data_IF_875058255108
#
_entry.id   IF_875058255108
#
_cell.length_a   1.000
_cell.length_b   1.000
_cell.length_c   1.000
_cell.angle_alpha   90.00
_cell.angle_beta   90.00
_cell.angle_gamma   90.00
#
_symmetry.space_group_name_H-M   'P 1'
#
loop_
_entity.id
_entity.type
_entity.pdbx_description
1 polymer ?
#
# COMPACT_ATOMS: atom_id res chain seq x y z
N UNK A 1 -18.86 19.46 -3.78
CA UNK A 1 -19.17 17.48 -4.47
C UNK A 1 -17.87 17.16 -3.95
N UNK A 2 -18.37 16.00 -2.56
CA UNK A 2 -17.59 15.58 -1.90
C UNK A 2 -16.32 14.52 -2.96
N UNK A 3 -15.11 14.23 -2.03
CA UNK A 3 -14.23 13.60 -3.53
C UNK A 3 -15.11 12.32 -3.87
N UNK A 4 -16.01 11.38 -2.82
CA UNK A 4 -16.22 10.26 -3.29
C UNK A 4 -17.77 10.57 -3.96
N UNK A 5 -18.57 11.65 -3.91
CA UNK A 5 -19.68 11.66 -4.78
C UNK A 5 -18.75 12.05 -6.55
N UNK A 6 -17.66 12.25 -6.40
CA UNK A 6 -17.06 12.51 -8.05
C UNK A 6 -16.90 11.28 -8.50
N UNK A 7 -16.49 11.02 -7.87
CA UNK A 7 -16.34 8.85 -7.89
C UNK A 7 -17.10 8.17 -8.27
N UNK A 8 -18.48 8.33 -7.51
CA UNK A 8 -19.44 7.49 -7.77
C UNK A 8 -19.64 6.95 -9.45
N UNK A 9 -19.68 7.91 -10.43
CA UNK A 9 -19.47 7.68 -11.58
C UNK A 9 -19.00 6.60 -12.38
N UNK A 10 -17.69 6.14 -11.89
CA UNK A 10 -16.87 5.40 -12.29
C UNK A 10 -16.85 3.95 -11.35
N UNK A 11 -18.09 3.98 -10.49
CA UNK A 11 -18.11 2.88 -9.40
C UNK A 11 -17.11 2.12 -9.23
N UNK A 12 -16.07 2.66 -8.52
CA UNK A 12 -14.49 2.02 -7.80
C UNK A 12 -14.85 0.94 -7.24
N UNK A 13 -14.29 -0.08 -7.10
CA UNK A 13 -13.88 -1.29 -6.52
C UNK A 13 -13.63 -0.91 -4.93
N UNK A 14 -13.25 0.34 -4.34
CA UNK A 14 -12.84 0.56 -2.91
C UNK A 14 -11.75 1.18 -3.12
N UNK A 15 -11.12 1.79 -1.75
CA UNK A 15 -10.27 2.20 -1.13
C UNK A 15 -8.94 1.13 -1.23
N UNK A 16 -7.61 1.50 -1.29
CA UNK A 16 -6.84 0.99 -0.40
C UNK A 16 -6.28 2.11 0.10
N UNK A 17 -5.44 1.90 1.42
CA UNK A 17 -4.93 3.20 2.23
C UNK A 17 -3.96 2.82 2.42
N UNK A 18 -3.09 3.71 2.11
CA UNK A 18 -1.55 3.27 2.18
C UNK A 18 -0.97 4.44 3.23
N UNK A 19 -0.29 3.89 4.01
CA UNK A 19 0.06 4.26 5.48
C UNK A 19 1.99 4.31 5.53
N UNK A 20 2.57 5.00 6.37
CA UNK A 20 3.96 5.11 6.44
C UNK A 20 4.01 4.43 8.26
N UNK A 21 5.00 3.54 8.41
CA UNK A 21 5.06 3.22 10.19
C UNK A 21 4.84 4.04 11.69
N UNK A 22 5.10 4.94 11.04
CA UNK A 22 5.49 6.47 12.23
C UNK A 22 3.53 6.65 12.54
N UNK A 23 3.62 6.81 13.92
CA UNK A 23 2.27 7.38 14.17
C UNK A 23 1.68 8.40 13.86
N UNK A 24 2.05 9.23 13.45
CA UNK A 24 1.47 10.45 12.66
C UNK A 24 0.62 9.94 11.23
N UNK A 25 1.05 9.52 10.42
CA UNK A 25 0.82 8.50 9.16
C UNK A 25 -0.50 7.55 9.69
N UNK A 26 -0.35 6.89 9.98
CA UNK A 26 -1.05 5.74 10.94
C UNK A 26 -2.14 6.65 11.63
N UNK A 27 -2.16 7.58 12.66
CA UNK A 27 -3.31 8.58 12.62
C UNK A 27 -3.89 8.72 12.01
N UNK A 28 -4.12 9.55 11.06
CA UNK A 28 -4.36 10.18 9.60
C UNK A 28 -5.05 8.99 8.99
N UNK A 29 -4.88 7.67 8.72
CA UNK A 29 -5.11 6.59 8.25
C UNK A 29 -6.50 6.11 8.82
N UNK A 30 -6.13 6.45 10.23
CA UNK A 30 -7.46 5.74 10.94
C UNK A 30 -8.67 6.99 10.72
N UNK A 31 -8.34 8.12 10.67
CA UNK A 31 -9.54 8.54 10.36
C UNK A 31 -9.82 8.34 8.77
N UNK A 32 -9.16 8.28 7.63
CA UNK A 32 -9.78 7.98 6.72
C UNK A 32 -10.81 6.26 6.45
N UNK A 33 -9.70 5.64 7.61
CA UNK A 33 -10.49 4.69 8.02
C UNK A 33 -12.12 4.87 7.99
N UNK A 34 -12.18 5.93 8.79
CA UNK A 34 -13.76 6.14 9.37
C UNK A 34 -14.54 7.22 8.18
N UNK A 35 -13.88 7.75 7.40
CA UNK A 35 -14.43 8.69 6.19
C UNK A 35 -14.76 7.51 5.31
N UNK A 36 -14.22 6.38 4.96
CA UNK A 36 -14.94 5.54 4.30
C UNK A 36 -16.09 4.94 4.43
N UNK A 37 -15.87 4.21 6.23
CA UNK A 37 -17.31 3.96 6.46
C UNK A 37 -18.22 4.50 6.18
N UNK A 38 -18.05 6.07 6.13
CA UNK A 38 -19.15 6.81 6.62
C UNK A 38 -19.79 6.98 5.07
N UNK A 39 -18.68 7.20 4.34
CA UNK A 39 -19.39 7.07 2.75
C UNK A 39 -19.77 5.89 2.37
N UNK A 40 -19.48 4.51 2.78
CA UNK A 40 -19.69 3.87 2.05
C UNK A 40 -19.07 2.76 1.11
N UNK A 41 -17.64 3.32 0.94
CA UNK A 41 -16.54 3.31 0.15
C UNK A 41 -15.73 1.98 0.50
N UNK A 42 -15.87 0.94 0.52
CA UNK A 42 -15.33 -0.47 0.52
C UNK A 42 -13.57 0.01 0.67
N UNK A 43 -13.11 -0.45 2.08
CA UNK A 43 -12.00 -0.65 1.84
C UNK A 43 -11.21 -2.18 1.37
N UNK A 44 -10.44 -2.28 0.22
CA UNK A 44 -9.42 -3.31 0.32
C UNK A 44 -8.84 -3.94 1.09
N UNK A 45 -8.10 -3.19 1.45
CA UNK A 45 -6.97 -3.32 2.39
C UNK A 45 -5.80 -2.37 2.36
N UNK A 46 -4.87 -2.13 3.47
CA UNK A 46 -4.18 -1.61 4.44
C UNK A 46 -2.50 -1.94 3.45
N UNK A 47 -1.92 -0.98 2.57
CA UNK A 47 -0.37 -1.03 2.43
C UNK A 47 0.51 0.23 3.44
N UNK A 48 1.39 -0.79 3.95
CA UNK A 48 2.87 -0.35 4.72
C UNK A 48 3.63 0.36 4.04
N UNK A 49 3.34 1.62 3.41
CA UNK A 49 5.07 2.07 2.72
C UNK A 49 6.02 2.73 3.37
N UNK A 50 6.91 2.39 2.78
CA UNK A 50 8.60 3.14 3.78
C UNK A 50 9.21 1.88 5.08
N UNK A 51 8.81 0.78 4.45
CA UNK A 51 8.74 -0.53 5.68
C UNK A 51 9.87 -0.48 5.68
N UNK A 52 10.99 -0.03 5.94
CA UNK A 52 12.54 -0.47 6.18
C UNK A 52 12.94 -0.19 4.73
N UNK A 53 14.32 -0.52 4.55
CA UNK A 53 15.68 -0.23 3.21
C UNK A 53 16.15 -0.91 2.64
N UNK A 54 16.11 -0.82 1.41
CA UNK A 54 16.77 -2.24 0.60
C UNK A 54 18.38 -1.32 0.27
N UNK A 55 19.42 -1.98 1.23
CA UNK A 55 20.62 -1.64 1.54
C UNK A 55 21.48 -1.82 0.10
N UNK A 56 21.70 -0.53 -0.85
CA UNK A 56 22.80 -0.98 -2.13
C UNK A 56 24.23 -1.70 -2.28
N UNK A 57 24.38 -1.61 -1.02
CA UNK A 57 25.69 -2.69 -0.48
C UNK A 57 25.65 -4.10 0.07
N UNK A 58 24.47 -4.53 0.60
CA UNK A 58 24.11 -5.23 1.40
C UNK A 58 23.28 -6.50 1.17
N UNK A 59 22.81 -6.27 0.15
CA UNK A 59 20.82 -6.82 0.24
C UNK A 59 19.88 -7.09 1.59
N UNK A 60 20.11 -6.98 2.33
CA UNK A 60 19.24 -7.22 3.42
C UNK A 60 18.33 -5.86 3.61
N UNK A 61 17.29 -5.73 4.12
CA UNK A 61 16.45 -4.67 4.47
C UNK A 61 17.00 -4.75 5.90
N UNK A 62 17.14 -3.63 5.92
CA UNK A 62 17.29 -3.13 7.00
C UNK A 62 16.10 -1.75 7.93
N UNK A 63 16.32 -1.97 8.87
CA UNK A 63 14.52 -0.89 9.66
C UNK A 63 15.54 0.51 9.89
N UNK A 64 15.73 1.11 8.74
CA UNK A 64 15.47 2.98 8.69
C UNK A 64 14.59 3.16 10.03
N UNK A 65 13.21 2.66 10.11
CA UNK A 65 12.04 3.69 10.69
C UNK A 65 11.83 2.34 11.27
N UNK A 66 10.55 2.77 12.26
CA UNK A 66 9.50 1.95 13.00
C UNK A 66 8.63 1.30 12.07
N UNK A 67 8.37 -0.20 12.73
CA UNK A 67 7.68 -1.17 11.70
C UNK A 67 6.66 -1.65 11.97
N UNK A 68 5.37 -1.46 11.05
CA UNK A 68 4.18 -2.54 12.11
C UNK A 68 3.12 -2.21 12.32
N UNK A 69 3.21 0.02 12.47
CA UNK A 69 2.08 0.45 12.21
C UNK A 69 0.65 0.03 11.80
N UNK A 70 0.57 0.26 10.29
CA UNK A 70 -0.25 0.06 9.37
C UNK A 70 -0.65 -1.44 9.46
N UNK A 71 0.36 -2.49 9.71
CA UNK A 71 -0.53 -3.64 10.22
C UNK A 71 -1.63 -3.95 11.27
N UNK A 72 -0.78 -3.20 12.21
CA UNK A 72 -1.58 -2.89 13.75
C UNK A 72 -3.01 -2.16 13.65
N UNK A 73 -3.00 -1.38 12.74
CA UNK A 73 -3.98 -0.78 12.54
C UNK A 73 -5.14 -1.28 11.77
N UNK A 74 -4.47 -2.18 10.61
CA UNK A 74 -5.23 -3.49 9.35
C UNK A 74 -6.17 -3.94 11.02
N UNK A 75 -5.31 -4.61 11.26
CA UNK A 75 -5.56 -5.60 12.35
C UNK A 75 -7.21 -5.08 13.53
N UNK A 76 -6.78 -3.82 14.09
CA UNK A 76 -7.56 -3.47 15.09
C UNK A 76 -8.84 -2.95 13.79
N UNK A 77 -8.84 -2.23 12.77
CA UNK A 77 -10.00 -1.79 12.30
C UNK A 77 -10.60 -3.05 11.52
N UNK A 78 -9.68 -4.52 11.59
CA UNK A 78 -10.49 -5.44 10.95
C UNK A 78 -10.90 -5.34 9.16
N UNK A 79 -9.67 -5.11 8.49
CA UNK A 79 -9.06 -5.05 7.44
C UNK A 79 -7.93 -5.32 7.09
N UNK A 80 -8.23 -5.81 5.29
CA UNK A 80 -7.13 -6.49 4.90
C UNK A 80 -5.67 -5.71 5.41
N UNK A 81 -4.40 -6.71 5.58
CA UNK A 81 -3.28 -5.76 5.09
C UNK A 81 -2.23 -6.71 4.18
N UNK A 82 -2.48 -5.54 2.91
CA UNK A 82 -1.85 -6.15 1.98
C UNK A 82 -0.52 -6.54 1.76
N UNK A 83 0.32 -5.78 2.69
CA UNK A 83 1.67 -6.09 2.92
C UNK A 83 3.01 -4.39 3.28
N UNK A 84 3.89 -4.96 3.06
CA UNK A 84 4.79 -3.41 3.15
C UNK A 84 5.47 -3.48 1.90
N UNK A 85 6.07 -2.15 1.38
CA UNK A 85 6.61 -1.57 0.47
C UNK A 85 8.15 -0.95 1.07
N UNK A 86 8.96 -1.90 1.05
CA UNK A 86 10.10 -0.18 1.37
C UNK A 86 10.86 0.42 0.82
N UNK A 87 11.48 1.18 1.27
CA UNK A 87 12.56 2.13 0.30
C UNK A 87 13.39 1.18 -0.05
N UNK A 88 13.29 1.62 -1.77
CA UNK A 88 14.37 0.87 -2.85
C UNK A 88 14.99 2.60 -3.84
N UNK A 89 16.30 2.61 -3.40
CA UNK A 89 16.95 3.63 -4.56
C UNK A 89 16.33 3.44 -6.20
N UNK A 90 16.70 1.86 -6.23
CA UNK A 90 16.50 1.47 -7.87
C UNK A 90 14.97 1.93 -8.58
N UNK A 91 13.82 2.09 -7.44
CA UNK A 91 12.82 2.48 -7.85
C UNK A 91 12.69 3.94 -7.82
N UNK A 92 12.99 4.90 -6.86
CA UNK A 92 13.19 6.18 -6.96
C UNK A 92 14.09 6.66 -8.54
N UNK A 93 15.17 5.59 -8.61
CA UNK A 93 15.67 6.04 -9.79
C UNK A 93 15.39 6.21 -11.19
N UNK A 94 14.63 4.64 -10.98
CA UNK A 94 13.64 4.02 -12.05
C UNK A 94 12.29 5.64 -12.73
N UNK A 95 11.82 5.73 -11.46
CA UNK A 95 10.59 6.83 -11.52
C UNK A 95 11.51 8.46 -12.18
N UNK A 96 12.38 8.51 -11.58
CA UNK A 96 13.17 9.82 -12.16
C UNK A 96 13.69 9.77 -13.64
N UNK A 97 13.99 8.72 -14.08
CA UNK A 97 14.56 8.19 -15.89
C UNK A 97 13.38 8.09 -16.53
N UNK A 98 12.18 7.71 -15.83
CA UNK A 98 10.66 7.97 -16.40
C UNK A 98 10.94 6.13 -16.96
N UNK A 99 11.56 5.07 -16.39
CA UNK A 99 12.30 4.21 -16.63
C UNK A 99 10.78 3.17 -16.00
N UNK A 100 10.35 1.93 -16.57
CA UNK A 100 9.65 0.74 -16.31
C UNK A 100 10.31 -0.42 -14.63
N UNK A 101 10.63 0.33 -13.74
CA UNK A 101 10.63 -0.45 -12.61
C UNK A 101 10.60 -1.88 -12.48
N UNK A 102 9.60 -2.67 -13.25
CA UNK A 102 9.17 -3.49 -12.36
C UNK A 102 9.97 -4.37 -14.17
N UNK A 103 10.33 -3.80 -15.56
CA UNK A 103 10.71 -4.37 -16.20
C UNK A 103 12.33 -4.57 -16.12
N UNK A 104 12.70 -3.48 -15.84
CA UNK A 104 14.13 -3.11 -15.30
C UNK A 104 14.84 -3.98 -14.02
N UNK A 105 13.67 -3.57 -12.84
CA UNK A 105 14.46 -4.13 -11.89
C UNK A 105 13.50 -5.61 -11.38
N UNK A 106 13.89 -6.31 -12.16
CA UNK A 106 13.16 -7.55 -11.51
C UNK A 106 13.70 -8.27 -10.51
N UNK A 107 14.61 -8.14 -9.76
CA UNK A 107 15.68 -8.61 -8.73
C UNK A 107 15.25 -7.57 -7.93
N UNK A 108 14.90 -6.12 -7.65
CA UNK A 108 14.34 -5.76 -6.51
C UNK A 108 13.89 -6.42 -5.72
N UNK A 109 14.16 -6.04 -4.04
CA UNK A 109 13.70 -6.47 -3.35
C UNK A 109 11.95 -5.95 -2.99
N UNK A 110 12.23 -4.95 -3.48
CA UNK A 110 10.51 -4.38 -3.51
C UNK A 110 9.77 -4.77 -4.59
N UNK A 111 10.18 -5.41 -5.55
CA UNK A 111 9.43 -6.10 -6.34
C UNK A 111 8.87 -7.00 -6.06
N UNK A 112 8.85 -8.25 -5.37
CA UNK A 112 8.15 -8.85 -5.06
C UNK A 112 7.06 -8.63 -4.00
N UNK A 113 7.37 -7.04 -3.56
CA UNK A 113 6.07 -6.67 -2.44
C UNK A 113 5.04 -6.23 -3.25
N UNK A 114 5.47 -5.35 -4.33
CA UNK A 114 4.70 -4.78 -5.26
C UNK A 114 3.54 -6.35 -5.99
N UNK A 115 4.13 -7.07 -6.64
CA UNK A 115 3.36 -8.74 -7.45
C UNK A 115 2.61 -9.15 -5.83
N UNK A 116 3.02 -9.72 -5.06
CA UNK A 116 2.36 -9.95 -3.86
C UNK A 116 1.28 -8.91 -3.32
N UNK A 117 1.26 -7.89 -2.89
CA UNK A 117 -0.20 -6.82 -3.06
C UNK A 117 -0.90 -6.71 -4.18
N UNK A 118 -0.46 -6.63 -5.31
CA UNK A 118 -1.27 -6.91 -6.26
C UNK A 118 -2.03 -8.55 -6.81
N UNK A 119 -1.46 -9.23 -6.26
CA UNK A 119 -2.10 -10.61 -6.43
C UNK A 119 -3.27 -10.59 -5.35
N UNK A 120 -3.02 -10.01 -4.05
CA UNK A 120 -4.17 -9.92 -3.34
C UNK A 120 -5.10 -9.28 -3.56
N UNK A 121 -5.21 -8.21 -4.26
CA UNK A 121 -6.25 -7.02 -4.56
C UNK A 121 -6.70 -7.75 -5.81
N UNK A 122 -6.43 -8.34 -6.65
CA UNK A 122 -6.91 -9.04 -7.95
C UNK A 122 -7.84 -10.33 -7.46
N UNK A 123 -7.54 -11.17 -6.78
CA UNK A 123 -7.86 -12.54 -5.80
C UNK A 123 -8.82 -11.82 -4.88
N UNK A 124 -8.91 -11.09 -4.17
CA UNK A 124 -9.98 -10.56 -3.38
C UNK A 124 -11.04 -9.82 -3.92
N UNK A 125 -10.92 -9.18 -5.47
CA UNK A 125 -12.05 -8.46 -6.32
C UNK A 125 -12.65 -9.79 -7.33
N UNK A 126 -11.38 -10.63 -7.52
CA UNK A 126 -12.36 -11.82 -8.28
C UNK A 126 -13.24 -13.13 -8.02
N UNK A 127 -12.71 -12.80 -6.40
CA UNK A 127 -14.07 -13.95 -5.47
C UNK A 127 -15.38 -13.29 -4.97
N UNK A 128 -15.66 -12.23 -5.87
CA UNK A 128 -16.93 -11.00 -5.68
C UNK A 128 -17.66 -10.99 -7.05
N UNK A 129 -17.27 -11.06 -8.02
CA UNK A 129 -17.62 -11.04 -9.44
C UNK A 129 -18.78 -11.87 -9.94
N UNK A 130 -18.79 -13.22 -9.00
CA UNK A 130 -19.48 -14.75 -9.06
C UNK A 130 -20.41 -14.40 -8.98
#
# INVERSE_FOLDING_TARGET
>A
ISTVEALRPYKPLGAILVTTPQAISVGDVRRELTFCKKTGLRVLGIVENMSGFVCPHCSECTNLFSKGGGEELARHAKVPFLGCVPLDPQLTKSLEEGQDFIQEFPKSPAFPAFISITQQILDGTSAQTS
#
